data_IF_309474553831
#
_entry.id   IF_309474553831
#
_cell.length_a   1.000
_cell.length_b   1.000
_cell.length_c   1.000
_cell.angle_alpha   90.00
_cell.angle_beta   90.00
_cell.angle_gamma   90.00
#
_symmetry.space_group_name_H-M   'P 1'
#
loop_
_entity.id
_entity.type
_entity.pdbx_description
1 polymer ?
#
# COMPACT_ATOMS: atom_id res chain seq x y z
N UNK A 1 7.39 10.74 16.87
CA UNK A 1 6.68 12.23 15.89
C UNK A 1 6.65 13.32 17.11
N UNK A 2 6.37 13.53 18.40
CA UNK A 2 6.44 14.71 18.94
C UNK A 2 7.84 15.06 19.36
N UNK A 3 8.41 14.16 19.95
CA UNK A 3 9.95 13.87 20.30
C UNK A 3 10.89 13.87 19.49
N UNK A 4 11.07 14.06 18.30
CA UNK A 4 11.74 14.32 17.08
C UNK A 4 11.60 15.60 16.63
N UNK A 5 10.17 16.19 16.50
CA UNK A 5 9.77 17.67 16.60
C UNK A 5 10.55 18.26 17.72
N UNK A 6 10.67 17.46 18.55
CA UNK A 6 10.90 18.51 19.99
C UNK A 6 12.56 18.68 19.99
N UNK A 7 13.41 17.09 19.34
CA UNK A 7 15.09 17.82 19.55
C UNK A 7 15.53 18.69 18.32
N UNK A 8 14.78 18.39 17.33
CA UNK A 8 15.03 19.35 16.07
C UNK A 8 14.39 21.05 16.37
N UNK A 9 13.49 21.45 17.55
CA UNK A 9 13.32 22.61 17.70
C UNK A 9 14.62 23.56 18.42
N UNK A 10 15.62 22.66 19.07
CA UNK A 10 16.16 23.15 19.43
C UNK A 10 17.66 23.93 18.94
N UNK A 11 17.58 23.66 17.57
CA UNK A 11 18.65 24.23 16.52
C UNK A 11 17.91 25.02 15.89
N UNK A 12 16.73 25.66 15.50
CA UNK A 12 16.58 26.46 14.90
C UNK A 12 16.21 28.28 15.31
N UNK A 13 16.96 28.25 16.54
CA UNK A 13 17.72 29.60 16.72
C UNK A 13 18.40 30.69 16.00
N UNK A 14 19.12 30.20 15.30
CA UNK A 14 20.30 30.61 14.17
C UNK A 14 20.07 30.75 12.85
N UNK A 15 19.06 30.79 12.37
CA UNK A 15 18.88 31.02 11.04
C UNK A 15 18.00 32.41 10.04
N UNK A 16 18.79 33.05 9.07
CA UNK A 16 17.44 34.01 8.64
C UNK A 16 16.61 34.48 7.91
N UNK A 17 15.27 35.30 8.52
CA UNK A 17 14.19 34.96 8.07
C UNK A 17 13.55 34.49 6.90
N UNK A 18 14.46 34.57 5.59
CA UNK A 18 13.93 34.67 4.09
C UNK A 18 14.34 32.54 4.06
N UNK A 19 15.07 32.39 4.46
CA UNK A 19 16.15 31.21 4.08
C UNK A 19 14.73 30.04 4.90
N UNK A 20 14.02 30.07 5.86
CA UNK A 20 13.62 29.43 7.05
C UNK A 20 11.95 29.06 6.14
N UNK A 21 11.62 30.32 5.86
CA UNK A 21 10.39 29.73 4.61
C UNK A 21 10.53 28.62 3.32
N UNK A 22 11.59 29.20 2.87
CA UNK A 22 12.11 27.90 1.61
C UNK A 22 12.44 27.25 2.21
N UNK A 23 13.12 26.57 3.32
CA UNK A 23 13.41 25.81 3.39
C UNK A 23 11.97 24.52 4.70
N UNK A 24 10.94 25.56 5.13
CA UNK A 24 10.34 24.91 5.52
C UNK A 24 9.07 24.10 4.35
N UNK A 25 9.34 24.67 2.86
CA UNK A 25 8.41 23.80 1.67
C UNK A 25 9.12 23.08 1.24
N UNK A 26 10.19 22.96 1.23
CA UNK A 26 11.31 21.46 0.64
C UNK A 26 11.32 20.54 1.80
N UNK A 27 11.56 20.69 2.89
CA UNK A 27 11.36 20.21 4.37
C UNK A 27 10.21 19.27 4.25
N UNK A 28 8.91 19.78 3.74
CA UNK A 28 7.59 19.02 4.21
C UNK A 28 7.72 18.15 3.14
N UNK A 29 7.69 18.22 1.56
CA UNK A 29 8.14 17.00 0.91
C UNK A 29 9.08 15.92 1.21
N UNK A 30 9.98 16.39 1.58
CA UNK A 30 11.08 15.04 1.97
C UNK A 30 11.23 14.46 3.74
N UNK A 31 9.80 15.03 4.70
CA UNK A 31 9.78 14.96 5.38
C UNK A 31 8.50 13.83 5.62
N UNK A 32 7.85 13.69 4.36
CA UNK A 32 7.11 12.70 4.30
C UNK A 32 7.63 10.92 3.60
N UNK A 33 8.38 11.31 2.67
CA UNK A 33 9.19 10.29 2.11
C UNK A 33 10.21 9.71 3.18
N UNK A 34 10.87 10.92 4.26
CA UNK A 34 11.36 10.98 5.25
C UNK A 34 10.52 9.59 6.36
N UNK A 35 9.37 10.04 6.64
CA UNK A 35 8.21 9.80 7.44
C UNK A 35 8.08 8.32 7.93
N UNK A 36 7.94 7.39 6.26
CA UNK A 36 7.87 6.00 6.32
C UNK A 36 9.43 5.90 6.79
N UNK A 37 10.40 6.32 6.28
CA UNK A 37 12.11 5.61 6.55
C UNK A 37 11.97 5.54 7.75
N UNK A 38 11.89 6.99 8.63
CA UNK A 38 12.06 7.34 9.86
C UNK A 38 11.21 6.65 11.09
N UNK A 39 9.93 6.32 10.71
CA UNK A 39 8.95 5.10 10.66
C UNK A 39 9.46 3.46 11.01
N UNK A 40 10.72 3.41 9.70
CA UNK A 40 11.01 2.20 9.47
C UNK A 40 12.15 1.99 10.28
N UNK A 41 12.82 2.93 10.26
CA UNK A 41 14.16 2.61 10.87
C UNK A 41 14.10 2.67 12.31
N UNK A 42 13.22 3.20 12.87
CA UNK A 42 12.79 3.56 14.38
C UNK A 42 11.91 2.50 14.63
N UNK A 43 11.33 1.55 13.63
CA UNK A 43 10.83 0.25 13.85
C UNK A 43 11.56 -0.75 13.81
N UNK A 44 12.74 -0.89 12.96
CA UNK A 44 13.81 -1.99 12.94
C UNK A 44 14.86 -1.50 14.34
N UNK A 45 15.20 -0.24 14.34
CA UNK A 45 15.58 -0.16 15.70
C UNK A 45 14.90 -0.69 17.25
N UNK A 46 13.36 -0.32 17.38
CA UNK A 46 12.92 -1.13 18.25
C UNK A 46 12.47 -2.55 18.13
N UNK A 47 12.46 -2.89 16.94
CA UNK A 47 12.25 -4.65 16.74
C UNK A 47 13.67 -5.35 17.38
N UNK A 48 15.00 -4.55 16.51
CA UNK A 48 16.26 -5.38 16.63
C UNK A 48 16.34 -5.50 18.59
N UNK A 49 15.93 -4.27 19.18
CA UNK A 49 16.18 -3.93 20.48
C UNK A 49 15.04 -4.58 21.22
N UNK A 50 13.67 -5.07 21.08
CA UNK A 50 13.17 -5.72 21.69
C UNK A 50 11.99 -6.86 21.12
N UNK A 51 13.15 -7.92 20.71
CA UNK A 51 12.38 -9.22 19.94
C UNK A 51 11.45 -9.54 20.84
N UNK A 52 10.09 -9.56 20.72
CA UNK A 52 9.32 -10.07 21.90
C UNK A 52 7.80 -10.50 20.95
N UNK A 53 7.44 -11.26 21.07
CA UNK A 53 6.27 -12.08 20.22
C UNK A 53 5.08 -11.21 21.05
N UNK A 54 4.80 -10.11 21.09
CA UNK A 54 3.74 -8.87 21.79
C UNK A 54 3.88 -7.76 20.59
N UNK A 55 4.72 -7.86 19.72
CA UNK A 55 4.55 -7.05 18.56
C UNK A 55 4.49 -5.73 19.10
N UNK A 56 3.34 -5.00 18.45
CA UNK A 56 3.20 -3.41 18.82
C UNK A 56 2.45 -2.75 20.01
N UNK A 57 1.99 -3.95 20.68
CA UNK A 57 1.34 -3.87 21.91
C UNK A 57 2.74 -3.78 22.92
N UNK A 58 3.60 -4.58 23.14
CA UNK A 58 4.28 -5.20 23.95
C UNK A 58 5.38 -3.69 23.64
N UNK A 59 5.73 -3.12 22.93
CA UNK A 59 6.81 -1.74 22.87
C UNK A 59 5.25 -0.63 23.17
N UNK A 60 4.40 -0.01 22.58
CA UNK A 60 3.25 0.48 23.16
C UNK A 60 3.55 0.52 24.86
N UNK A 61 2.82 -0.53 25.42
CA UNK A 61 2.48 -0.64 26.73
C UNK A 61 3.84 -0.54 27.62
N UNK A 62 5.17 -0.54 27.60
CA UNK A 62 6.58 -0.43 27.95
C UNK A 62 6.75 0.98 27.85
N UNK A 63 6.74 2.23 26.80
CA UNK A 63 6.51 3.11 26.26
C UNK A 63 5.46 4.21 27.64
N UNK A 64 4.65 4.15 26.91
CA UNK A 64 3.11 4.53 27.15
C UNK A 64 2.34 4.07 27.94
N UNK A 65 2.68 3.05 28.73
CA UNK A 65 2.61 2.23 30.10
C UNK A 65 0.82 1.52 29.68
N UNK A 66 0.47 1.02 31.00
CA UNK A 66 -0.67 -0.12 30.49
C UNK A 66 -1.81 -0.14 29.90
N UNK A 67 -2.47 0.83 29.80
CA UNK A 67 -3.67 1.66 29.03
C UNK A 67 -3.39 1.91 27.60
N UNK A 68 -2.61 2.45 27.43
CA UNK A 68 -2.17 3.02 25.83
C UNK A 68 -2.02 1.36 25.29
N UNK A 69 -1.41 0.49 25.60
CA UNK A 69 -1.03 -0.76 25.47
C UNK A 69 -2.39 -1.47 25.26
N UNK A 70 -2.90 -1.41 26.15
CA UNK A 70 -4.47 -2.19 26.10
C UNK A 70 -5.26 -1.61 24.66
N UNK A 71 -5.13 -0.24 24.93
CA UNK A 71 -5.67 -0.01 23.33
C UNK A 71 -5.37 -0.29 21.95
N UNK A 72 -4.16 -0.19 22.14
CA UNK A 72 -3.29 -0.63 21.00
C UNK A 72 -3.59 -2.16 20.34
N UNK A 73 -3.77 -3.03 21.54
CA UNK A 73 -3.89 -4.44 21.57
C UNK A 73 -5.76 -4.71 20.97
N UNK A 74 -6.77 -4.19 21.49
CA UNK A 74 -8.35 -4.09 21.16
C UNK A 74 -7.94 -3.30 19.80
N UNK A 75 -7.39 -2.35 19.43
CA UNK A 75 -7.15 -2.28 18.03
C UNK A 75 -6.65 -2.83 16.75
N UNK A 76 -5.87 -4.03 17.16
CA UNK A 76 -4.78 -4.48 16.43
C UNK A 76 -5.63 -6.00 16.27
N UNK A 77 -6.45 -6.38 17.63
CA UNK A 77 -7.65 -7.14 17.51
C UNK A 77 -8.58 -7.48 16.51
N UNK A 78 -9.45 -5.85 16.52
CA UNK A 78 -9.91 -5.50 15.46
C UNK A 78 -9.77 -5.53 14.22
N UNK A 79 -8.71 -5.01 13.60
CA UNK A 79 -8.09 -5.10 12.51
C UNK A 79 -7.63 -6.66 11.63
N UNK A 80 -7.39 -7.59 12.95
CA UNK A 80 -7.29 -8.80 12.35
C UNK A 80 -8.66 -9.72 12.22
N UNK A 81 -9.51 -8.75 12.41
CA UNK A 81 -10.93 -9.41 12.11
C UNK A 81 -11.56 -8.58 11.08
N UNK A 82 -11.30 -7.54 10.81
CA UNK A 82 -11.73 -6.78 9.64
C UNK A 82 -10.97 -6.55 8.54
N UNK A 83 -9.75 -6.88 8.43
CA UNK A 83 -8.65 -6.81 7.15
C UNK A 83 -9.65 -8.26 6.14
N UNK A 84 -9.20 -9.22 6.65
CA UNK A 84 -9.09 -10.47 5.86
C UNK A 84 -10.75 -10.67 5.23
N UNK A 85 -11.72 -10.17 5.90
CA UNK A 85 -13.54 -10.04 4.86
C UNK A 85 -13.34 -9.35 4.03
N UNK A 86 -12.68 -7.82 4.60
CA UNK A 86 -12.29 -6.77 3.27
C UNK A 86 -11.97 -7.38 1.82
N UNK A 87 -10.64 -7.99 2.41
CA UNK A 87 -9.74 -8.67 1.35
C UNK A 87 -10.44 -9.67 0.47
N UNK A 88 -11.12 -10.30 1.47
CA UNK A 88 -12.17 -11.24 0.60
C UNK A 88 -12.98 -10.90 -0.56
N UNK A 89 -13.61 -9.85 0.10
CA UNK A 89 -15.24 -9.29 -0.65
C UNK A 89 -14.05 -8.30 -1.95
N UNK A 90 -13.16 -7.89 -1.84
CA UNK A 90 -12.15 -7.25 -2.66
C UNK A 90 -11.76 -8.44 -3.95
N UNK A 91 -11.30 -9.10 -3.42
CA UNK A 91 -11.41 -10.64 -4.37
C UNK A 91 -12.37 -11.41 -5.05
N UNK A 92 -12.87 -11.44 -4.43
CA UNK A 92 -14.40 -12.10 -4.77
C UNK A 92 -15.28 -11.38 -5.91
N UNK A 93 -15.28 -9.59 -6.20
CA UNK A 93 -15.36 -8.67 -6.85
C UNK A 93 -14.58 -9.09 -8.32
N UNK A 94 -13.82 -9.31 -8.11
CA UNK A 94 -12.99 -9.62 -9.42
C UNK A 94 -13.03 -10.90 -9.88
N UNK A 95 -13.12 -12.08 -9.10
CA UNK A 95 -13.76 -13.37 -9.85
C UNK A 95 -15.03 -13.29 -9.72
N UNK A 96 -15.70 -12.81 -9.31
CA UNK A 96 -17.53 -12.84 -9.47
C UNK A 96 -17.02 -12.47 -11.35
N UNK A 97 -16.75 -11.26 -11.31
CA UNK A 97 -16.77 -10.76 -12.68
C UNK A 97 -16.31 -11.36 -14.06
N UNK A 98 -15.49 -11.77 -13.17
CA UNK A 98 -14.59 -12.61 -14.25
C UNK A 98 -15.24 -14.75 -14.98
N UNK A 99 -16.07 -15.11 -13.59
CA UNK A 99 -17.23 -16.36 -13.74
C UNK A 99 -17.95 -16.35 -13.72
N UNK A 100 -18.32 -14.59 -14.02
CA UNK A 100 -19.95 -14.58 -14.04
C UNK A 100 -20.92 -15.27 -12.63
N UNK A 101 -20.23 -15.41 -11.19
CA UNK A 101 -20.52 -16.20 -9.69
C UNK A 101 -21.24 -15.15 -9.42
N UNK A 102 -22.29 -15.91 -8.10
CA UNK A 102 -22.66 -14.45 -7.43
C UNK A 102 -21.68 -14.29 -6.19
N UNK A 103 -21.47 -12.63 -6.47
CA UNK A 103 -20.04 -12.13 -5.39
C UNK A 103 -20.21 -12.27 -3.91
N UNK A 104 -21.35 -12.76 -3.45
CA UNK A 104 -21.41 -12.83 -1.60
C UNK A 104 -20.90 -14.45 -1.36
N UNK A 105 -21.55 -15.69 -3.05
CA UNK A 105 -21.13 -16.45 -2.42
C UNK A 105 -19.42 -16.96 -2.81
N UNK A 106 -18.78 -16.42 -3.66
CA UNK A 106 -17.50 -16.06 -3.84
C UNK A 106 -16.49 -15.68 -3.09
N UNK A 107 -17.54 -14.70 -2.34
CA UNK A 107 -16.69 -14.08 -1.29
C UNK A 107 -16.58 -14.65 0.14
N UNK A 108 -17.43 -15.55 0.54
CA UNK A 108 -17.65 -16.55 1.41
C UNK A 108 -16.53 -18.09 0.88
N UNK A 109 -16.36 -18.41 0.24
CA UNK A 109 -15.79 -19.39 -0.76
C UNK A 109 -14.36 -19.08 -0.23
N UNK A 110 -13.72 -17.18 -0.97
CA UNK A 110 -12.60 -16.89 -0.81
C UNK A 110 -12.26 -16.82 0.74
N UNK A 111 -13.19 -16.87 1.71
CA UNK A 111 -12.87 -16.54 3.16
C UNK A 111 -12.29 -18.06 3.83
N UNK A 112 -13.36 -19.17 2.98
CA UNK A 112 -13.04 -20.24 3.69
C UNK A 112 -11.81 -20.70 3.39
N UNK A 113 -11.69 -20.88 1.81
CA UNK A 113 -9.95 -21.35 1.68
C UNK A 113 -9.05 -20.49 2.71
N UNK A 114 -9.09 -19.02 2.34
CA UNK A 114 -8.02 -18.50 3.50
C UNK A 114 -7.98 -18.58 4.71
N UNK A 115 -9.20 -19.43 5.62
CA UNK A 115 -8.73 -19.74 6.58
C UNK A 115 -8.53 -21.42 6.84
N UNK A 116 -8.88 -22.20 5.73
CA UNK A 116 -8.23 -23.71 5.17
C UNK A 116 -6.47 -23.57 5.41
N UNK A 117 -6.20 -22.30 4.47
CA UNK A 117 -4.84 -22.15 4.23
C UNK A 117 -3.95 -21.94 5.57
N UNK A 118 -4.81 -20.71 6.38
CA UNK A 118 -4.52 -20.30 7.69
C UNK A 118 -4.61 -21.43 8.94
N UNK A 119 -4.83 -22.13 8.48
CA UNK A 119 -4.89 -23.84 9.10
C UNK A 119 -3.48 -24.93 8.93
N UNK A 120 -2.93 -24.40 8.12
CA UNK A 120 -1.61 -25.34 7.50
C UNK A 120 -0.32 -24.90 8.61
N UNK A 121 0.27 -25.47 8.30
CA UNK A 121 2.17 -25.61 8.97
C UNK A 121 2.43 -24.27 8.19
N UNK A 122 3.32 -23.57 9.21
CA UNK A 122 4.13 -22.67 8.20
C UNK A 122 4.27 -22.37 7.57
N UNK A 123 5.49 -23.74 6.80
CA UNK A 123 6.10 -23.58 5.69
C UNK A 123 5.01 -24.01 4.35
N UNK A 124 3.72 -24.64 4.64
CA UNK A 124 2.75 -24.54 3.49
C UNK A 124 2.04 -23.17 3.26
N UNK A 125 1.95 -22.67 4.45
CA UNK A 125 1.69 -21.41 4.40
C UNK A 125 2.16 -20.17 3.46
N UNK A 126 3.64 -20.54 3.93
CA UNK A 126 4.67 -19.62 3.20
C UNK A 126 5.08 -19.74 1.46
N UNK A 127 4.79 -20.95 1.22
CA UNK A 127 4.72 -21.71 0.37
C UNK A 127 3.34 -21.11 -0.84
N UNK A 128 2.29 -21.26 -0.21
CA UNK A 128 0.93 -20.65 -0.72
C UNK A 128 1.51 -19.12 -1.00
N UNK A 129 1.42 -18.09 0.12
CA UNK A 129 1.68 -16.72 -0.16
C UNK A 129 3.01 -16.68 -1.17
N UNK A 130 4.35 -17.52 -0.87
CA UNK A 130 5.06 -17.49 -2.23
C UNK A 130 4.44 -17.54 -3.65
N UNK A 131 3.61 -18.83 -3.86
CA UNK A 131 2.90 -18.71 -5.22
C UNK A 131 2.28 -17.36 -5.69
N UNK A 132 1.62 -16.77 -4.58
CA UNK A 132 0.27 -15.60 -5.06
C UNK A 132 1.24 -14.98 -5.41
N UNK A 133 2.69 -14.45 -4.57
CA UNK A 133 3.19 -13.60 -4.99
C UNK A 133 4.10 -13.33 -6.18
N UNK A 134 4.62 -14.56 -6.75
CA UNK A 134 4.87 -14.81 -8.07
C UNK A 134 4.03 -14.36 -9.06
N UNK A 135 2.67 -15.23 -8.86
CA UNK A 135 1.61 -14.93 -9.46
C UNK A 135 1.30 -13.04 -9.80
N UNK A 136 1.15 -12.55 -8.58
CA UNK A 136 1.11 -11.19 -8.58
C UNK A 136 2.41 -10.43 -9.41
N UNK A 137 3.38 -10.74 -9.59
CA UNK A 137 4.51 -9.97 -9.83
C UNK A 137 4.44 -10.46 -11.53
N UNK A 138 4.28 -11.69 -12.09
CA UNK A 138 3.92 -12.18 -13.22
C UNK A 138 2.88 -10.81 -14.04
N UNK A 139 1.58 -11.03 -13.06
CA UNK A 139 0.63 -10.12 -13.87
C UNK A 139 0.92 -8.13 -13.88
N UNK A 140 1.33 -7.66 -12.91
CA UNK A 140 2.27 -6.77 -12.75
C UNK A 140 3.38 -6.58 -13.84
N UNK A 141 3.82 -7.85 -13.88
CA UNK A 141 4.95 -7.11 -15.30
C UNK A 141 4.29 -7.53 -16.46
N UNK A 142 3.33 -8.29 -16.59
CA UNK A 142 2.51 -8.23 -18.13
C UNK A 142 1.58 -6.33 -18.14
N UNK A 143 1.23 -5.98 -17.19
CA UNK A 143 0.61 -4.96 -16.94
C UNK A 143 1.56 -3.80 -17.40
N UNK A 144 2.13 -3.99 -16.93
CA UNK A 144 3.74 -2.77 -16.97
C UNK A 144 4.25 -2.80 -18.47
N UNK A 145 4.25 -3.98 -18.93
CA UNK A 145 4.78 -4.09 -20.24
C UNK A 145 3.91 -3.41 -21.08
N UNK A 146 2.64 -4.34 -21.27
CA UNK A 146 1.34 -3.72 -22.05
C UNK A 146 1.23 -2.18 -22.28
N UNK A 147 0.93 -2.29 -20.77
CA UNK A 147 0.93 -0.39 -21.08
C UNK A 147 2.41 0.35 -20.93
N UNK A 148 3.26 0.04 -21.36
CA UNK A 148 4.54 0.55 -21.91
C UNK A 148 4.47 0.55 -23.39
N UNK A 149 4.49 -0.92 -23.72
CA UNK A 149 4.02 -0.92 -25.25
C UNK A 149 3.21 -0.31 -26.25
N UNK A 150 1.68 -0.08 -25.43
CA UNK A 150 0.76 1.05 -26.36
C UNK A 150 0.54 2.09 -25.11
N UNK A 151 1.95 2.56 -25.13
CA UNK A 151 1.73 4.30 -24.51
C UNK A 151 1.01 5.16 -25.45
N UNK A 152 0.07 5.61 -24.91
CA UNK A 152 -0.89 6.67 -25.72
C UNK A 152 -0.56 8.05 -25.36
N UNK A 153 -0.29 8.29 -23.89
CA UNK A 153 0.09 9.14 -23.37
C UNK A 153 1.80 9.74 -23.25
N UNK A 154 1.86 11.30 -23.33
CA UNK A 154 3.00 11.70 -23.03
C UNK A 154 3.87 11.34 -21.36
N UNK A 155 4.75 11.63 -21.38
CA UNK A 155 5.34 11.32 -20.30
C UNK A 155 5.33 12.24 -19.29
N UNK A 156 5.16 13.54 -19.80
CA UNK A 156 4.44 14.67 -19.23
C UNK A 156 3.32 14.83 -17.90
N UNK A 157 2.46 14.25 -18.87
CA UNK A 157 1.19 13.64 -17.79
C UNK A 157 1.37 13.56 -16.62
N UNK A 158 2.54 12.74 -16.35
CA UNK A 158 2.96 11.99 -14.58
C UNK A 158 3.74 13.64 -13.72
N UNK A 159 3.81 15.04 -14.88
CA UNK A 159 4.30 15.62 -13.87
C UNK A 159 3.43 17.07 -13.76
N UNK A 160 2.51 16.87 -14.56
CA UNK A 160 1.14 17.88 -15.41
C UNK A 160 -0.24 17.03 -14.89
N UNK A 161 -0.69 16.65 -13.81
CA UNK A 161 -1.89 15.74 -13.24
C UNK A 161 -2.91 16.31 -13.75
N UNK A 162 -3.90 16.31 -14.41
CA UNK A 162 -5.40 17.00 -14.42
C UNK A 162 -6.02 15.78 -14.09
N UNK A 163 -7.58 16.86 -13.48
CA UNK A 163 -8.74 15.70 -13.37
C UNK A 163 -9.73 15.57 -14.28
N UNK A 164 -9.99 14.58 -14.65
CA UNK A 164 -10.71 14.39 -15.56
C UNK A 164 -12.22 14.68 -15.03
N UNK A 165 -12.84 15.60 -15.75
CA UNK A 165 -14.26 15.76 -15.93
C UNK A 165 -15.48 14.42 -16.60
N UNK A 166 -16.23 14.15 -15.93
CA UNK A 166 -17.00 13.43 -16.52
C UNK A 166 -18.01 13.71 -18.14
N UNK A 167 -17.99 14.96 -17.96
CA UNK A 167 -18.12 15.84 -19.23
C UNK A 167 -17.23 15.84 -20.66
N UNK A 168 -16.13 14.99 -20.01
CA UNK A 168 -14.37 15.42 -20.88
C UNK A 168 -14.27 16.78 -20.35
N UNK A 169 -14.23 17.26 -19.26
CA UNK A 169 -13.50 18.42 -19.15
C UNK A 169 -12.27 18.25 -18.40
N UNK A 170 -11.27 19.42 -17.74
CA UNK A 170 -10.39 18.98 -16.93
C UNK A 170 -10.49 19.84 -15.87
N UNK A 171 -10.37 19.58 -14.82
CA UNK A 171 -10.41 20.59 -13.47
C UNK A 171 -9.38 20.69 -12.92
N UNK A 172 -9.09 21.58 -12.42
CA UNK A 172 -7.69 21.96 -11.71
C UNK A 172 -7.39 21.11 -10.48
N UNK A 173 -5.90 19.97 -10.95
CA UNK A 173 -5.45 19.37 -9.72
C UNK A 173 -5.20 20.35 -8.21
N UNK A 174 -6.03 20.04 -7.32
CA UNK A 174 -6.27 20.74 -5.91
C UNK A 174 -4.96 20.24 -5.23
N UNK A 175 -4.98 20.67 -4.15
CA UNK A 175 -4.74 20.03 -2.68
C UNK A 175 -5.20 18.85 -2.17
N UNK A 176 -6.66 19.17 -2.30
CA UNK A 176 -7.21 18.50 -1.63
C UNK A 176 -7.21 16.87 -2.73
N UNK A 177 -7.07 16.82 -3.79
CA UNK A 177 -7.31 15.68 -4.54
C UNK A 177 -5.76 15.12 -4.39
N UNK A 178 -4.90 16.11 -4.03
CA UNK A 178 -3.38 15.71 -3.73
C UNK A 178 -3.40 14.81 -2.51
N UNK A 179 -3.84 15.40 -1.49
CA UNK A 179 -4.28 14.86 0.00
C UNK A 179 -4.97 13.39 0.33
N UNK A 180 -6.22 13.31 -0.87
CA UNK A 180 -6.69 12.28 -0.57
C UNK A 180 -6.12 11.15 -1.57
N UNK A 181 -5.61 11.22 -2.74
CA UNK A 181 -4.65 10.46 -3.42
C UNK A 181 -3.16 10.03 -2.67
N UNK A 182 -2.62 10.83 -1.51
CA UNK A 182 -1.90 10.35 -0.92
C UNK A 182 -2.52 9.35 0.01
N UNK A 183 -3.40 9.58 0.99
CA UNK A 183 -4.00 8.96 1.57
C UNK A 183 -4.15 7.43 0.98
N UNK A 184 -4.63 7.19 -0.29
CA UNK A 184 -4.99 5.93 -0.85
C UNK A 184 -3.75 5.24 -1.28
N UNK A 185 -2.60 5.86 -1.61
CA UNK A 185 -1.44 5.31 -2.16
C UNK A 185 -0.40 5.26 -0.56
N UNK A 186 -0.75 5.48 0.05
CA UNK A 186 -0.09 5.49 1.64
C UNK A 186 -0.89 4.28 2.32
N UNK A 187 -2.30 4.01 2.20
CA UNK A 187 -2.76 2.90 2.17
C UNK A 187 -2.60 1.34 1.41
N UNK A 188 -1.77 1.94 0.21
CA UNK A 188 -1.33 0.62 -0.71
C UNK A 188 -0.24 0.11 -0.38
N UNK A 189 0.26 0.40 0.01
CA UNK A 189 1.78 0.54 0.85
C UNK A 189 2.02 0.48 2.35
N UNK A 190 0.56 -0.21 2.93
CA UNK A 190 0.95 -0.76 4.29
C UNK A 190 1.01 -2.66 4.34
N UNK A 191 1.59 -2.69 5.11
CA UNK A 191 1.62 -4.47 5.10
C UNK A 191 3.13 -4.30 5.62
N UNK A 192 4.21 -3.59 5.63
CA UNK A 192 6.03 -3.99 6.27
C UNK A 192 6.07 -3.97 7.56
N UNK A 193 4.80 -3.89 8.41
CA UNK A 193 4.98 -4.29 10.18
C UNK A 193 4.46 -5.80 10.20
N UNK A 194 4.39 -6.63 9.45
CA UNK A 194 4.38 -8.09 9.58
C UNK A 194 5.58 -8.55 9.44
N UNK A 195 6.95 -8.17 8.70
CA UNK A 195 8.06 -8.83 8.81
C UNK A 195 9.02 -8.65 10.32
N UNK A 196 8.13 -7.89 11.30
CA UNK A 196 8.61 -7.94 12.96
C UNK A 196 7.92 -8.78 13.58
N UNK A 197 6.72 -9.34 13.13
CA UNK A 197 6.03 -10.64 13.56
C UNK A 197 6.66 -11.60 13.31
N UNK A 198 7.62 -11.75 12.09
CA UNK A 198 7.82 -12.57 12.08
C UNK A 198 9.74 -12.70 12.05
N UNK A 199 10.00 -11.45 12.89
CA UNK A 199 11.47 -11.37 13.39
C UNK A 199 11.78 -12.58 14.18
N UNK A 200 11.01 -13.32 15.04
CA UNK A 200 12.20 -14.33 15.82
C UNK A 200 12.52 -15.55 15.17
N UNK A 201 11.67 -15.59 13.58
CA UNK A 201 11.37 -16.96 12.53
C UNK A 201 12.93 -16.43 11.89
N UNK A 202 13.71 -15.26 11.86
CA UNK A 202 14.55 -14.74 10.96
C UNK A 202 16.05 -15.52 11.51
N UNK A 203 16.56 -16.16 10.91
CA UNK A 203 18.31 -16.12 11.21
C UNK A 203 18.90 -14.64 11.09
N UNK A 204 19.56 -14.32 12.44
CA UNK A 204 20.34 -13.17 13.19
C UNK A 204 19.39 -12.11 12.77
N UNK A 205 18.32 -12.05 13.69
CA UNK A 205 17.28 -10.32 13.12
C UNK A 205 18.02 -9.45 12.93
N UNK A 206 19.07 -9.10 14.09
CA UNK A 206 19.32 -7.43 13.86
C UNK A 206 20.23 -7.05 13.00
N UNK A 207 20.19 -8.04 11.94
CA UNK A 207 21.03 -7.32 10.75
C UNK A 207 19.98 -7.78 9.84
N UNK A 208 19.39 -8.78 9.64
CA UNK A 208 18.32 -9.20 8.56
C UNK A 208 17.07 -8.32 8.41
N UNK A 209 16.40 -8.56 9.84
CA UNK A 209 15.31 -7.63 9.71
C UNK A 209 15.38 -6.42 9.22
N UNK A 210 16.21 -5.30 9.46
CA UNK A 210 16.31 -4.04 8.94
C UNK A 210 16.90 -4.24 7.20
N UNK A 211 17.64 -5.16 7.12
CA UNK A 211 17.58 -5.26 5.24
C UNK A 211 16.58 -5.62 4.59
N UNK A 212 15.78 -6.74 5.01
CA UNK A 212 14.45 -7.16 4.74
C UNK A 212 13.57 -6.45 4.61
N UNK A 213 12.97 -5.35 5.55
CA UNK A 213 12.55 -4.40 5.30
C UNK A 213 12.76 -3.47 4.49
N UNK A 214 13.82 -3.04 4.32
CA UNK A 214 14.32 -2.42 2.74
C UNK A 214 14.21 -2.54 1.94
N UNK A 215 14.12 -4.09 1.65
CA UNK A 215 14.17 -4.65 0.13
C UNK A 215 13.01 -5.12 0.08
N UNK A 216 11.72 -5.35 1.07
CA UNK A 216 10.64 -5.23 0.81
C UNK A 216 9.71 -4.34 0.28
N UNK A 217 10.40 -3.33 0.66
CA UNK A 217 9.55 -1.52 0.70
C UNK A 217 10.05 -1.06 -0.90
N UNK A 218 11.45 -1.46 -1.23
CA UNK A 218 11.88 -1.25 -2.89
C UNK A 218 11.15 -2.49 -3.73
N UNK A 219 10.63 -3.55 -3.41
CA UNK A 219 10.24 -4.58 -4.39
C UNK A 219 8.09 -4.15 -4.48
N UNK A 220 8.33 -3.77 -3.17
CA UNK A 220 6.60 -3.08 -3.38
C UNK A 220 6.81 -2.10 -3.97
N UNK A 221 7.66 -0.70 -3.98
CA UNK A 221 7.79 -0.09 -4.69
C UNK A 221 7.36 -0.18 -6.05
N UNK A 222 8.38 -1.08 -6.45
CA UNK A 222 8.45 -1.19 -7.92
C UNK A 222 7.62 -1.92 -8.58
N UNK A 223 6.78 -3.03 -7.75
CA UNK A 223 5.89 -4.17 -7.97
C UNK A 223 4.55 -3.03 -8.06
N UNK A 224 4.26 -2.37 -7.45
CA UNK A 224 3.16 -1.11 -7.60
C UNK A 224 3.00 -0.22 -8.50
N UNK A 225 4.71 0.64 -7.95
CA UNK A 225 4.62 1.87 -9.02
C UNK A 225 4.89 1.72 -10.19
N UNK A 226 5.61 0.69 -11.22
CA UNK A 226 5.87 0.56 -12.27
C UNK A 226 4.45 0.30 -13.24
N UNK A 227 3.84 -0.75 -12.94
CA UNK A 227 2.34 -0.89 -13.20
C UNK A 227 1.43 0.23 -13.08
N UNK A 228 1.35 1.22 -12.31
CA UNK A 228 0.56 2.50 -11.99
C UNK A 228 0.92 3.43 -12.76
N UNK A 229 2.33 3.47 -13.24
CA UNK A 229 3.23 4.58 -14.17
C UNK A 229 2.30 4.09 -15.83
N UNK A 230 2.47 2.38 -15.53
CA UNK A 230 2.24 2.15 -17.21
C UNK A 230 0.77 2.20 -17.70
N UNK A 231 -0.17 2.21 -16.27
CA UNK A 231 -1.82 2.30 -16.43
C UNK A 231 -1.79 3.77 -17.16
N UNK A 232 -1.22 4.55 -16.41
CA UNK A 232 -1.54 6.09 -16.78
C UNK A 232 -1.22 6.35 -18.07
N UNK A 233 0.23 6.18 -18.27
CA UNK A 233 0.57 6.24 -19.95
C UNK A 233 -0.40 5.59 -21.45
N UNK A 234 -0.67 4.22 -20.86
CA UNK A 234 -1.04 3.22 -21.58
C UNK A 234 -2.86 3.62 -21.74
N UNK A 235 -3.36 3.80 -20.48
CA UNK A 235 -4.74 4.16 -21.13
C UNK A 235 -5.12 5.10 -22.23
N UNK A 236 -5.81 5.07 -22.85
CA UNK A 236 -6.38 6.19 -23.91
C UNK A 236 -6.88 7.45 -23.83
N UNK A 237 -7.85 7.24 -22.85
CA UNK A 237 -8.33 8.63 -21.79
C UNK A 237 -8.80 8.32 -20.60
N UNK A 238 -8.52 9.73 -20.28
CA UNK A 238 -8.90 9.66 -18.46
C UNK A 238 -10.04 9.23 -18.34
N UNK A 239 -11.33 9.22 -18.99
CA UNK A 239 -11.92 8.66 -18.79
C UNK A 239 -12.17 7.29 -18.53
N UNK A 240 -11.60 6.75 -19.06
CA UNK A 240 -11.35 5.40 -19.44
C UNK A 240 -10.72 4.51 -17.74
N UNK A 241 -10.23 5.85 -17.27
CA UNK A 241 -8.84 5.25 -16.28
C UNK A 241 -9.57 5.95 -14.98
N UNK A 242 -10.96 6.45 -15.03
CA UNK A 242 -12.08 7.51 -13.92
C UNK A 242 -13.14 6.01 -14.11
N UNK A 243 -13.22 5.45 -15.28
CA UNK A 243 -14.49 4.36 -15.52
C UNK A 243 -13.95 3.02 -15.42
N UNK A 244 -12.83 2.50 -15.40
CA UNK A 244 -11.78 1.33 -14.91
C UNK A 244 -12.20 0.98 -13.72
N UNK A 245 -12.73 1.52 -12.91
CA UNK A 245 -13.43 1.35 -11.64
C UNK A 245 -13.81 -0.27 -11.68
N UNK A 246 -13.72 -0.88 -9.99
CA UNK A 246 -13.94 -1.94 -9.92
C UNK A 246 -15.20 -2.96 -10.53
N UNK A 247 -15.47 -4.14 -10.73
CA UNK A 247 -16.59 -4.64 -11.59
C UNK A 247 -17.70 -4.39 -10.90
N UNK A 248 -17.62 -4.26 -10.14
CA UNK A 248 -19.17 -3.78 -9.54
C UNK A 248 -20.03 -2.64 -9.17
N UNK A 249 -18.79 -1.55 -10.12
CA UNK A 249 -18.88 0.13 -10.14
C UNK A 249 -19.31 0.34 -11.92
N UNK A 250 -18.94 -0.90 -12.59
CA UNK A 250 -19.12 -0.34 -14.25
C UNK A 250 -19.38 -2.31 -14.81
N UNK A 251 -20.35 -3.02 -14.24
CA UNK A 251 -20.15 -4.20 -15.08
C UNK A 251 -20.61 -4.26 -16.69
N UNK A 252 -20.29 -3.33 -17.05
CA UNK A 252 -20.86 -3.30 -18.59
C UNK A 252 -19.12 -3.10 -19.03
N UNK A 253 -18.16 -2.60 -18.32
CA UNK A 253 -16.28 -2.80 -18.67
C UNK A 253 -15.54 -4.09 -19.99
N UNK A 254 -16.31 -5.09 -18.13
CA UNK A 254 -15.98 -6.59 -18.54
C UNK A 254 -16.30 -6.91 -19.92
N UNK A 255 -17.98 -6.41 -20.58
CA UNK A 255 -18.51 -6.88 -21.90
C UNK A 255 -17.37 -5.91 -22.61
N UNK A 256 -16.84 -5.08 -22.31
CA UNK A 256 -16.81 -4.02 -23.54
C UNK A 256 -15.58 -4.96 -23.98
N UNK A 257 -14.78 -5.66 -23.33
CA UNK A 257 -13.58 -6.81 -24.28
C UNK A 257 -13.61 -7.99 -24.95
N UNK A 258 -15.13 -8.05 -25.25
CA UNK A 258 -15.72 -9.04 -25.90
C UNK A 258 -15.08 -8.79 -27.92
N UNK A 259 -14.65 -8.75 -28.52
CA UNK A 259 -14.51 -8.41 -29.55
C UNK A 259 -16.09 -8.91 -30.59
N UNK A 260 -16.14 -7.69 -31.06
CA UNK A 260 -17.46 -7.65 -31.93
C UNK A 260 -17.50 -8.16 -33.13
N UNK A 261 -17.67 -9.84 -33.25
CA UNK A 261 -17.82 -10.86 -34.14
C UNK A 261 -18.86 -9.96 -35.24
N UNK A 262 -17.90 -9.10 -36.34
CA UNK A 262 -18.46 -8.28 -37.69
C UNK A 262 -17.56 -8.66 -38.70
#
# INVERSE_FOLDING_TARGET
MAVLVASIRSDRTRLPGHLSRFYADQHNKEATRLGKLAELLCYSELGTRFPVAGGKYSIVARVLGRGAGWITFVMSLAMIVVVPPVIALGTAEYLSSALELPTAATGAVVMLLATATALLDVRSNAMVTGIFLGVEVLAAALVAMFGFAHAHRPLSTLVAPVIPDAAGGSTPFTLGVLLTGLAVGIFTFQGFGSAVYLSEELKQPERSVARTVIWSLLAAMLIIGLPTVAIVLGAPSDADLATADSPSSNPGAARRWRPSSD
#
